data_IF_496350282163
#
_entry.id   IF_496350282163
#
_cell.length_a   1.000
_cell.length_b   1.000
_cell.length_c   1.000
_cell.angle_alpha   90.00
_cell.angle_beta   90.00
_cell.angle_gamma   90.00
#
_symmetry.space_group_name_H-M   'P 1'
#
loop_
_entity.id
_entity.type
_entity.pdbx_description
1 polymer ?
#
# COMPACT_ATOMS: atom_id res chain seq x y z
N UNK A 1 5.80 -14.08 -4.04
CA UNK A 1 7.42 -14.30 -4.04
C UNK A 1 7.51 -13.14 -4.24
N UNK A 2 8.78 -12.82 -3.79
CA UNK A 2 9.36 -11.33 -3.99
C UNK A 2 9.77 -11.04 -4.94
N UNK A 3 9.72 -9.23 -5.09
CA UNK A 3 9.99 -8.64 -6.68
C UNK A 3 11.20 -7.73 -6.35
N UNK A 4 11.96 -7.90 -6.71
CA UNK A 4 13.30 -7.21 -6.36
C UNK A 4 13.64 -6.54 -7.93
N UNK A 5 12.83 -5.89 -8.78
CA UNK A 5 13.04 -5.24 -9.65
C UNK A 5 12.41 -3.94 -9.54
N UNK A 6 13.26 -2.85 -9.72
CA UNK A 6 13.04 -1.63 -9.88
C UNK A 6 12.38 -0.63 -10.20
N UNK A 7 12.01 -1.67 -11.30
CA UNK A 7 10.96 -0.97 -12.33
C UNK A 7 9.20 -1.38 -12.31
N UNK A 8 9.23 -2.89 -11.54
CA UNK A 8 8.15 -3.75 -11.38
C UNK A 8 7.64 -2.92 -9.90
N UNK A 9 8.73 -2.50 -8.90
CA UNK A 9 7.97 -1.53 -8.08
C UNK A 9 7.69 -0.24 -8.33
N UNK A 10 8.23 0.36 -8.78
CA UNK A 10 8.53 1.92 -9.47
C UNK A 10 6.84 1.83 -10.35
N UNK A 11 6.53 1.00 -10.53
CA UNK A 11 5.31 0.73 -11.30
C UNK A 11 4.10 0.55 -10.59
N UNK A 12 4.34 -0.36 -9.30
CA UNK A 12 2.99 -0.55 -7.98
C UNK A 12 2.86 0.66 -7.41
N UNK A 13 4.44 1.49 -7.17
CA UNK A 13 3.91 2.83 -6.74
C UNK A 13 3.37 3.68 -7.50
N UNK A 14 3.53 4.06 -7.93
CA UNK A 14 2.74 4.82 -9.80
C UNK A 14 1.09 4.49 -9.67
N UNK A 15 0.71 3.08 -9.40
CA UNK A 15 -0.40 2.60 -9.05
C UNK A 15 -1.24 3.04 -8.43
N UNK A 16 -0.29 2.68 -7.07
CA UNK A 16 -0.73 2.99 -5.94
C UNK A 16 -1.51 4.42 -5.30
N UNK A 17 -0.92 5.35 -5.94
CA UNK A 17 -0.70 6.96 -5.70
C UNK A 17 -1.27 7.40 -6.52
N UNK A 18 -1.39 7.21 -7.70
CA UNK A 18 -2.69 7.27 -8.36
C UNK A 18 -4.01 7.17 -7.88
N UNK A 19 -4.25 5.75 -7.32
CA UNK A 19 -5.65 5.30 -6.75
C UNK A 19 -5.75 5.86 -5.48
N UNK A 20 -4.72 6.67 -5.18
CA UNK A 20 -4.95 7.35 -3.82
C UNK A 20 -5.23 8.92 -3.99
N UNK A 21 -5.37 9.55 -5.52
CA UNK A 21 -5.37 10.76 -5.51
C UNK A 21 -3.89 11.56 -5.36
N UNK A 22 -3.13 11.07 -5.30
CA UNK A 22 -2.00 11.86 -4.76
C UNK A 22 -0.76 12.40 -5.89
N UNK A 23 -0.32 13.33 -5.85
CA UNK A 23 0.64 13.53 -7.05
C UNK A 23 2.20 13.44 -6.42
N UNK A 24 3.01 13.46 -7.40
CA UNK A 24 4.58 13.24 -6.79
C UNK A 24 4.86 13.92 -5.72
N UNK A 25 5.00 15.28 -5.97
CA UNK A 25 5.76 15.88 -4.93
C UNK A 25 4.83 15.90 -3.31
N UNK A 26 3.42 15.53 -3.50
CA UNK A 26 2.99 15.29 -2.02
C UNK A 26 3.35 13.32 -1.60
N UNK A 27 4.05 12.94 -2.09
CA UNK A 27 4.50 11.70 -1.82
C UNK A 27 5.92 12.21 -1.41
N UNK A 28 6.55 12.54 -2.29
CA UNK A 28 8.07 12.41 -1.73
C UNK A 28 8.05 13.67 -0.85
N UNK A 29 6.89 14.89 -0.25
CA UNK A 29 6.69 15.44 0.58
C UNK A 29 6.98 14.89 1.88
N UNK A 30 5.82 13.75 1.99
CA UNK A 30 5.21 12.93 2.87
C UNK A 30 6.60 11.81 3.07
N UNK A 31 7.01 11.57 2.58
CA UNK A 31 8.39 10.60 2.54
C UNK A 31 9.59 11.65 3.16
N UNK A 32 9.61 12.65 2.85
CA UNK A 32 10.31 13.56 3.30
C UNK A 32 11.96 13.79 2.18
N UNK A 33 11.23 13.43 0.65
CA UNK A 33 12.23 13.01 -0.32
C UNK A 33 12.25 13.99 -1.30
N UNK A 34 12.96 14.55 -2.17
CA UNK A 34 12.89 15.05 -3.16
C UNK A 34 12.14 15.13 -4.03
N UNK A 35 11.36 16.04 -4.86
CA UNK A 35 10.74 15.64 -5.79
C UNK A 35 11.10 14.44 -6.95
N UNK A 36 12.49 14.88 -7.51
CA UNK A 36 13.15 14.57 -8.49
C UNK A 36 13.72 12.98 -8.29
N UNK A 37 13.68 12.72 -6.61
CA UNK A 37 14.16 11.03 -5.77
C UNK A 37 13.17 10.21 -6.24
N UNK A 38 11.78 10.71 -5.80
CA UNK A 38 10.51 10.07 -5.69
C UNK A 38 10.34 9.84 -7.52
N UNK A 39 10.43 10.55 -8.25
CA UNK A 39 9.82 10.54 -9.61
C UNK A 39 11.12 9.34 -10.28
N UNK A 40 12.25 9.75 -9.87
CA UNK A 40 13.49 8.44 -9.98
C UNK A 40 12.94 7.34 -9.39
N UNK A 41 12.52 6.87 -8.73
CA UNK A 41 11.84 5.76 -7.75
C UNK A 41 11.14 4.84 -8.51
N UNK A 42 9.76 5.84 -9.07
CA UNK A 42 8.79 5.67 -9.73
C UNK A 42 9.33 5.04 -11.45
N UNK A 43 9.96 5.71 -11.63
CA UNK A 43 10.58 5.12 -13.11
C UNK A 43 11.74 3.88 -12.98
N UNK A 44 12.06 3.55 -11.80
CA UNK A 44 13.08 2.73 -11.42
C UNK A 44 14.31 2.54 -12.22
N UNK A 45 14.61 3.68 -12.40
CA UNK A 45 16.14 4.14 -12.66
C UNK A 45 17.22 4.32 -11.35
N UNK A 46 16.65 3.99 -10.62
CA UNK A 46 17.71 4.35 -8.98
C UNK A 46 17.42 2.96 -8.14
N UNK A 47 18.56 2.78 -7.42
CA UNK A 47 18.30 1.33 -6.58
C UNK A 47 17.84 2.58 -5.25
N UNK A 48 16.53 1.98 -4.64
CA UNK A 48 15.90 2.23 -3.41
C UNK A 48 16.97 1.74 -2.37
N UNK A 49 17.24 2.41 -1.07
CA UNK A 49 17.46 2.19 -0.06
C UNK A 49 16.70 1.37 0.96
N UNK A 50 16.20 0.87 1.56
CA UNK A 50 15.21 0.01 2.80
C UNK A 50 14.80 1.13 3.35
N UNK A 51 15.38 1.76 3.91
CA UNK A 51 15.22 3.21 4.69
C UNK A 51 14.04 4.19 3.68
N UNK A 52 14.70 3.96 2.70
CA UNK A 52 13.67 5.19 1.52
C UNK A 52 12.40 4.34 1.19
N UNK A 53 12.38 2.99 1.10
CA UNK A 53 11.40 2.46 0.63
C UNK A 53 10.14 2.53 1.96
N UNK A 54 11.17 2.45 3.43
CA UNK A 54 9.78 2.43 4.55
C UNK A 54 9.33 4.02 4.83
N UNK A 55 9.97 4.58 4.33
CA UNK A 55 9.32 6.73 4.26
C UNK A 55 8.50 6.00 3.46
N UNK A 56 9.07 6.24 1.87
CA UNK A 56 7.67 5.81 1.05
C UNK A 56 6.07 5.18 1.50
N UNK A 57 6.58 3.62 1.77
CA UNK A 57 5.09 2.82 2.50
C UNK A 57 4.42 3.98 3.14
N UNK A 58 5.57 4.55 4.25
CA UNK A 58 4.66 4.78 5.38
C UNK A 58 3.91 6.05 5.07
N UNK A 59 4.47 6.98 4.23
CA UNK A 59 3.56 8.29 3.13
C UNK A 59 2.31 7.61 2.55
N UNK A 60 2.34 6.34 1.77
CA UNK A 60 1.17 5.75 1.06
C UNK A 60 0.28 5.15 1.79
N UNK A 61 0.68 5.19 3.22
CA UNK A 61 0.05 4.09 4.74
C UNK A 61 -0.02 2.50 4.01
N UNK A 62 0.83 2.26 3.45
CA UNK A 62 0.98 0.60 3.13
C UNK A 62 2.43 0.04 3.71
N UNK A 63 2.16 -1.63 3.76
CA UNK A 63 3.38 -2.08 4.37
C UNK A 63 4.55 -2.64 2.96
N UNK A 64 5.51 -2.51 3.19
CA UNK A 64 5.97 -3.15 1.66
C UNK A 64 6.38 -4.50 1.58
N UNK A 65 5.46 -5.04 1.72
CA UNK A 65 4.98 -6.27 1.29
C UNK A 65 4.23 -6.19 -0.01
N UNK A 66 3.49 -5.22 0.59
CA UNK A 66 2.69 -4.66 -0.77
C UNK A 66 3.49 -4.27 -2.09
N UNK A 67 4.40 -3.57 -2.11
CA UNK A 67 5.50 -3.66 -3.69
C UNK A 67 6.26 -4.74 -3.36
N UNK A 68 6.57 -5.38 -2.58
CA UNK A 68 7.89 -6.15 -2.65
C UNK A 68 7.55 -7.66 -3.35
N UNK A 69 6.06 -7.61 -3.62
CA UNK A 69 5.39 -9.07 -3.56
C UNK A 69 4.72 -9.11 -5.37
N UNK A 70 4.40 -10.21 -5.81
CA UNK A 70 3.48 -9.99 -6.45
C UNK A 70 2.13 -9.88 -6.50
N UNK A 71 1.37 -9.35 -5.46
CA UNK A 71 0.10 -8.80 -5.33
C UNK A 71 -0.22 -8.01 -6.18
N UNK A 72 -1.81 -7.83 -6.28
CA UNK A 72 -2.25 -6.73 -6.96
C UNK A 72 -2.28 -5.90 -5.88
N UNK A 73 -2.14 -4.49 -6.72
CA UNK A 73 -2.39 -2.97 -5.56
C UNK A 73 -3.58 -2.82 -6.04
N UNK A 74 -4.30 -2.95 -6.65
CA UNK A 74 -5.79 -2.72 -6.55
C UNK A 74 -6.24 -3.40 -5.00
N UNK A 75 -5.81 -5.00 -5.44
CA UNK A 75 -6.99 -5.81 -4.13
C UNK A 75 -6.55 -4.62 -2.92
N UNK A 76 -5.00 -4.32 -2.30
CA UNK A 76 -5.09 -3.93 -1.35
C UNK A 76 -5.43 -1.88 -1.49
N UNK A 77 -5.81 -1.62 -2.28
CA UNK A 77 -6.58 -0.44 -2.31
C UNK A 77 -7.91 -0.59 -1.68
N UNK A 78 -8.45 -1.68 -2.05
CA UNK A 78 -10.20 -2.01 -2.08
C UNK A 78 -10.07 -2.61 -0.45
N UNK A 79 -8.89 -3.23 -0.02
CA UNK A 79 -8.98 -3.61 1.62
C UNK A 79 -8.99 -2.36 2.60
N UNK A 80 -8.17 -1.41 1.95
CA UNK A 80 -7.75 0.08 2.92
C UNK A 80 -9.85 0.29 2.85
N UNK A 81 -10.25 0.74 1.97
CA UNK A 81 -11.73 1.15 1.76
C UNK A 81 -12.78 0.33 2.34
N UNK A 82 -12.41 -0.90 2.39
CA UNK A 82 -13.43 -1.41 3.12
C UNK A 82 -13.02 -1.21 4.85
N UNK A 83 -11.75 -1.27 5.38
CA UNK A 83 -11.36 -1.12 6.29
C UNK A 83 -11.86 0.59 7.23
N UNK A 84 -12.14 1.23 6.20
CA UNK A 84 -12.95 2.69 6.47
C UNK A 84 -14.06 2.40 6.55
N UNK A 85 -14.60 1.92 5.79
CA UNK A 85 -16.26 1.36 5.71
C UNK A 85 -16.35 1.53 7.28
N UNK A 86 -15.43 -0.24 7.62
CA UNK A 86 -15.84 -0.50 8.82
C UNK A 86 -15.81 0.28 10.06
N UNK A 87 -14.52 1.13 9.96
CA UNK A 87 -14.60 2.19 10.95
C UNK A 87 -15.57 3.52 11.19
N UNK A 88 -16.71 3.20 9.77
CA UNK A 88 -17.72 4.29 10.01
C UNK A 88 -18.91 3.96 10.74
N UNK A 89 -18.68 2.39 11.00
CA UNK A 89 -19.77 1.72 11.38
C UNK A 89 -20.22 1.78 12.87
N UNK A 90 -21.46 1.24 13.27
CA UNK A 90 -21.49 1.38 14.74
C UNK A 90 -20.96 0.18 15.67
N UNK A 91 -20.85 0.19 16.40
CA UNK A 91 -19.73 -0.78 17.69
C UNK A 91 -20.56 -2.23 17.30
N UNK A 92 -21.75 -2.28 17.25
CA UNK A 92 -22.36 -3.37 17.01
C UNK A 92 -22.06 -3.93 15.84
N UNK A 93 -22.38 -3.22 14.42
CA UNK A 93 -22.11 -3.65 13.51
C UNK A 93 -20.38 -3.57 13.33
N UNK A 94 -19.63 -3.35 13.61
CA UNK A 94 -18.40 -3.69 13.64
C UNK A 94 -18.11 -5.36 14.38
N UNK A 95 -18.58 -5.46 15.14
CA UNK A 95 -18.75 -6.87 16.18
C UNK A 95 -19.15 -7.70 15.62
N UNK A 96 -20.33 -7.58 14.92
CA UNK A 96 -21.02 -8.34 13.46
C UNK A 96 -19.95 -8.71 12.50
N UNK A 97 -19.23 -7.62 11.88
CA UNK A 97 -18.19 -7.86 10.53
C UNK A 97 -17.52 -8.70 11.11
N UNK A 98 -16.93 -7.96 12.30
CA UNK A 98 -15.54 -9.11 12.67
C UNK A 98 -15.59 -10.36 13.31
N UNK A 99 -16.91 -10.85 13.68
CA UNK A 99 -17.48 -12.34 13.89
C UNK A 99 -17.99 -12.99 12.53
N UNK A 100 -18.02 -12.48 11.76
CA UNK A 100 -18.26 -13.13 10.60
C UNK A 100 -16.80 -13.17 9.55
N UNK A 101 -15.87 -12.35 9.74
CA UNK A 101 -14.62 -12.12 9.41
C UNK A 101 -13.88 -13.36 10.05
N UNK A 102 -13.95 -13.56 11.08
CA UNK A 102 -13.30 -14.70 12.20
C UNK A 102 -13.44 -15.95 11.52
N UNK A 103 -15.39 -16.24 11.76
CA UNK A 103 -15.75 -17.64 10.90
C UNK A 103 -14.87 -18.41 9.74
N UNK A 104 -14.84 -16.78 8.77
CA UNK A 104 -14.40 -17.00 7.42
C UNK A 104 -12.72 -17.56 7.64
N UNK A 105 -12.20 -16.47 8.53
CA UNK A 105 -10.78 -17.19 8.42
C UNK A 105 -10.60 -18.72 9.34
N UNK A 106 -11.34 -19.07 10.37
CA UNK A 106 -11.43 -20.00 10.47
C UNK A 106 -11.55 -21.73 9.58
N UNK A 107 -12.66 -20.90 8.71
CA UNK A 107 -12.94 -22.17 7.78
C UNK A 107 -11.93 -22.10 7.26
N UNK A 108 -11.33 -21.21 6.22
CA UNK A 108 -9.92 -21.32 5.57
C UNK A 108 -8.96 -21.31 5.82
N UNK A 109 -8.71 -21.70 7.07
CA UNK A 109 -7.28 -22.18 8.02
C UNK A 109 -7.53 -23.39 8.36
N UNK A 110 -6.19 -24.33 7.79
CA UNK A 110 -6.62 -25.67 8.05
C UNK A 110 -5.02 -26.01 8.82
#
# INVERSE_FOLDING_TARGET
>A
MLIFDFISIGNKLLMIRKKLGLTQSEVAEAANLSDRTYADIERGTVNMRIETMLKICDALQITPDVILTEENPNLVIKQSKLLEQLESCTEKQKETALELLAVYLRSVKK
#
